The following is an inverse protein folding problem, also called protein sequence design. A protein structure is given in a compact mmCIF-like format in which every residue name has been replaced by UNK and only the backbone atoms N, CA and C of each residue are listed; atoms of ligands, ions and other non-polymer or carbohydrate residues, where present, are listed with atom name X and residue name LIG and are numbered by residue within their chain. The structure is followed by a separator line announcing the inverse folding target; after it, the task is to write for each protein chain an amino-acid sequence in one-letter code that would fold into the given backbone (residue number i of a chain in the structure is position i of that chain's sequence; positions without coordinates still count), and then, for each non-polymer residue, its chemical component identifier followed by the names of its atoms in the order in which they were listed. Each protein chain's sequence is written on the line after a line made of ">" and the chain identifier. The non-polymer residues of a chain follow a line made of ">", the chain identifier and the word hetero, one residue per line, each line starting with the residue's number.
data_IF_747635196651
#
_entry.id   IF_747635196651
#
_cell.length_a   1.000
_cell.length_b   1.000
_cell.length_c   1.000
_cell.angle_alpha   90.00
_cell.angle_beta   90.00
_cell.angle_gamma   90.00
#
_symmetry.space_group_name_H-M   'P 1'
#
loop_
_entity.id
_entity.type
_entity.pdbx_description
1 polymer ?
#
# COMPACT_ATOMS: atom_id res chain seq x y z
N UNK A 1 -10.78 4.87 14.47
CA UNK A 1 -12.13 4.58 15.44
C UNK A 1 -12.38 2.62 14.22
N UNK A 2 -12.57 3.09 12.77
CA UNK A 2 -12.81 2.01 11.86
C UNK A 2 -11.70 0.51 12.00
N UNK A 3 -10.72 1.13 12.26
CA UNK A 3 -9.88 -0.34 12.28
C UNK A 3 -10.52 -1.18 14.09
N UNK A 4 -10.28 -0.22 14.96
CA UNK A 4 -11.01 -0.93 16.19
C UNK A 4 -12.58 -1.54 16.06
N UNK A 5 -13.41 -1.31 15.06
CA UNK A 5 -14.26 -1.76 14.99
C UNK A 5 -14.16 -2.92 14.15
N UNK A 6 -13.50 -2.75 13.29
CA UNK A 6 -13.54 -4.06 12.49
C UNK A 6 -12.96 -5.05 13.37
N UNK A 7 -11.83 -5.00 13.90
CA UNK A 7 -10.92 -6.11 14.99
C UNK A 7 -12.24 -6.38 15.84
N UNK A 8 -12.73 -5.96 16.88
CA UNK A 8 -13.93 -5.82 17.57
C UNK A 8 -15.06 -7.23 16.94
N UNK A 9 -15.56 -6.61 15.86
CA UNK A 9 -16.23 -7.50 15.05
C UNK A 9 -15.56 -8.80 14.65
N UNK A 10 -14.33 -9.25 13.86
CA UNK A 10 -13.94 -10.02 14.17
C UNK A 10 -13.67 -10.91 15.24
N UNK A 11 -13.06 -10.47 15.95
CA UNK A 11 -13.09 -11.02 17.29
C UNK A 11 -14.16 -11.89 18.24
N UNK A 12 -14.93 -10.76 17.63
CA UNK A 12 -16.24 -11.83 18.08
C UNK A 12 -17.11 -13.11 17.07
N UNK A 13 -16.30 -12.40 16.20
CA UNK A 13 -16.56 -14.03 14.93
C UNK A 13 -15.37 -15.11 14.65
N UNK A 14 -14.44 -14.73 15.52
CA UNK A 14 -13.43 -15.75 15.35
C UNK A 14 -12.95 -15.45 14.07
N UNK A 15 -12.39 -14.44 13.62
CA UNK A 15 -12.37 -14.31 12.06
C UNK A 15 -11.28 -13.19 12.22
N UNK A 16 -10.95 -13.12 11.00
CA UNK A 16 -9.29 -12.28 10.68
C UNK A 16 -10.20 -10.93 9.80
N UNK A 17 -9.22 -9.70 9.91
CA UNK A 17 -9.55 -8.39 8.85
C UNK A 17 -8.78 -8.69 7.65
N UNK A 18 -9.51 -8.51 6.62
CA UNK A 18 -9.12 -8.14 5.63
C UNK A 18 -8.86 -6.77 4.58
N UNK A 19 -7.10 -6.57 4.86
CA UNK A 19 -7.18 -5.12 4.06
C UNK A 19 -7.09 -4.81 3.14
N UNK A 20 -7.17 -3.09 2.21
CA UNK A 20 -8.15 -2.93 1.03
C UNK A 20 -6.72 -2.18 0.52
N UNK A 21 -5.73 -2.04 1.57
CA UNK A 21 -4.43 -0.86 0.61
C UNK A 21 -3.89 -1.70 -0.04
N UNK A 22 -3.54 -0.99 -1.13
CA UNK A 22 -3.07 -1.53 -2.64
C UNK A 22 -1.30 -1.14 -2.70
N UNK A 23 -0.58 -1.49 -3.41
CA UNK A 23 0.80 -1.37 -3.49
C UNK A 23 1.06 -0.20 -3.47
N UNK A 24 0.41 0.56 -4.28
CA UNK A 24 1.12 1.95 -5.03
C UNK A 24 0.69 3.05 -3.15
N UNK A 25 -0.24 2.83 -2.40
CA UNK A 25 -0.96 3.20 -1.68
C UNK A 25 0.72 3.00 -0.58
N UNK A 26 0.57 1.70 -0.12
CA UNK A 26 1.84 1.25 0.84
C UNK A 26 2.99 1.39 0.91
N UNK A 27 3.48 1.66 -0.64
CA UNK A 27 4.82 2.61 -1.19
C UNK A 27 5.15 3.56 -0.73
N UNK A 28 4.30 4.55 -1.07
CA UNK A 28 4.15 6.31 -0.67
C UNK A 28 3.32 6.68 0.76
N UNK A 29 3.25 5.44 1.57
CA UNK A 29 2.80 5.88 2.62
C UNK A 29 1.17 6.43 2.92
N UNK A 30 0.83 6.39 1.56
CA UNK A 30 -0.44 7.04 1.77
C UNK A 30 -1.55 6.28 2.42
N UNK A 31 -1.74 6.18 3.74
CA UNK A 31 -2.69 5.81 4.68
C UNK A 31 -2.59 6.05 6.17
N UNK A 32 -3.05 5.49 6.92
CA UNK A 32 -2.84 5.91 8.16
C UNK A 32 -2.40 4.81 8.91
N UNK A 33 -1.49 4.83 9.61
CA UNK A 33 -0.28 3.58 10.28
C UNK A 33 -1.54 3.01 11.15
N UNK A 34 -1.57 1.92 11.88
CA UNK A 34 -3.05 1.74 12.35
C UNK A 34 -4.55 1.84 12.24
N UNK A 35 -4.74 2.63 11.21
CA UNK A 35 -6.37 3.06 10.66
C UNK A 35 -6.22 2.09 9.85
N UNK A 36 -6.55 2.38 8.57
CA UNK A 36 -6.88 1.53 7.44
C UNK A 36 -5.88 0.57 6.73
N UNK A 37 -4.57 0.97 7.32
CA UNK A 37 -3.39 -0.19 7.36
C UNK A 37 -3.80 -1.22 8.47
N UNK A 38 -4.38 -1.17 9.52
CA UNK A 38 -4.21 -1.97 10.09
C UNK A 38 -5.39 -3.24 10.32
N UNK A 39 -4.19 -4.57 9.48
CA UNK A 39 -5.03 -5.67 9.23
C UNK A 39 -4.29 -6.86 9.58
N UNK A 40 -5.12 -8.31 9.18
CA UNK A 40 -4.38 -9.22 9.31
C UNK A 40 -3.61 -9.51 8.24
N UNK A 41 -4.14 -9.51 7.01
CA UNK A 41 -3.42 -9.64 5.55
C UNK A 41 -4.48 -9.03 4.76
N UNK A 42 -3.93 -8.84 3.44
CA UNK A 42 -3.73 -7.90 2.06
C UNK A 42 -3.81 -8.70 0.91
N UNK A 43 -5.09 -9.11 0.53
CA UNK A 43 -5.10 -9.83 -0.78
C UNK A 43 -4.27 -9.00 -2.31
N UNK A 44 -4.97 -7.70 -2.42
CA UNK A 44 -4.43 -6.89 -3.34
C UNK A 44 -3.14 -5.99 -2.35
N UNK A 45 -2.44 -6.20 -1.70
CA UNK A 45 -1.40 -5.50 -1.06
C UNK A 45 0.17 -5.51 -2.18
N UNK A 46 0.16 -6.40 -3.06
CA UNK A 46 0.81 -6.72 -4.44
C UNK A 46 0.61 -6.01 -5.04
N UNK A 47 -0.83 -5.37 -5.62
CA UNK A 47 -1.01 -4.65 -6.81
C UNK A 47 -0.73 -3.32 -6.60
N UNK A 48 -0.39 -2.69 -8.46
CA UNK A 48 -0.75 -1.23 -8.04
C UNK A 48 -1.89 -1.15 -8.06
N UNK A 49 -2.40 0.70 -8.18
CA UNK A 49 -3.76 1.04 -8.46
C UNK A 49 -4.27 0.60 -9.51
N UNK A 50 -3.36 1.00 -10.85
CA UNK A 50 -3.73 0.57 -12.25
C UNK A 50 -4.32 -0.81 -12.59
N UNK A 51 -3.09 -1.94 -11.56
CA UNK A 51 -3.63 -2.93 -12.04
C UNK A 51 -4.99 -3.38 -10.62
N UNK A 52 -5.40 -2.87 -9.51
CA UNK A 52 -6.33 -3.13 -9.14
C UNK A 52 -7.52 -2.39 -9.88
N UNK A 53 -7.61 -1.70 -10.89
CA UNK A 53 -8.69 -1.24 -12.00
C UNK A 53 -8.84 -2.20 -12.75
N UNK A 54 -7.63 -2.91 -13.80
CA UNK A 54 -7.86 -4.12 -14.55
C UNK A 54 -8.43 -5.43 -13.67
N UNK A 55 -8.24 -5.88 -12.70
CA UNK A 55 -9.02 -7.01 -12.13
C UNK A 55 -10.40 -6.58 -11.45
N UNK A 56 -10.35 -5.01 -11.25
CA UNK A 56 -12.36 -4.70 -11.12
C UNK A 56 -13.36 -4.87 -11.82
N UNK A 57 -12.02 -4.53 -13.19
CA UNK A 57 -12.96 -4.63 -14.51
C UNK A 57 -13.16 -6.34 -15.00
N UNK A 58 -11.90 -6.79 -14.51
CA UNK A 58 -11.95 -8.65 -15.14
C UNK A 58 -13.21 -9.24 -14.28
N UNK A 59 -13.19 -8.95 -12.70
CA UNK A 59 -14.32 -9.79 -12.23
C UNK A 59 -15.55 -8.78 -11.89
N UNK A 60 -15.56 -8.22 -12.77
CA UNK A 60 -17.34 -7.30 -13.17
C UNK A 60 -18.34 -6.39 -12.19
N UNK A 61 -16.75 -5.89 -11.27
CA UNK A 61 -17.56 -4.76 -10.04
C UNK A 61 -17.93 -3.70 -11.08
N UNK A 62 -19.41 -3.00 -10.86
CA UNK A 62 -19.76 -1.96 -11.61
C UNK A 62 -19.18 -0.94 -11.95
N UNK A 63 -19.30 -0.47 -13.11
CA UNK A 63 -18.75 0.85 -13.79
C UNK A 63 -18.91 2.03 -13.01
N UNK A 64 -19.72 2.19 -12.40
CA UNK A 64 -19.80 3.45 -11.36
C UNK A 64 -18.58 3.61 -10.15
N UNK A 65 -18.43 2.07 -9.95
CA UNK A 65 -17.32 2.45 -8.48
C UNK A 65 -16.03 2.50 -9.72
N UNK A 66 -15.86 1.58 -10.55
CA UNK A 66 -14.56 1.63 -10.83
C UNK A 66 -14.03 3.26 -11.30
N UNK A 67 -15.15 3.72 -12.23
CA UNK A 67 -14.58 5.16 -12.74
C UNK A 67 -15.11 6.48 -11.71
N UNK A 68 -15.14 5.77 -10.20
CA UNK A 68 -15.13 6.97 -9.47
C UNK A 68 -13.96 7.31 -9.25
N UNK A 69 -13.74 8.72 -8.85
CA UNK A 69 -12.17 9.13 -8.61
C UNK A 69 -12.08 8.59 -6.95
N UNK A 70 -10.88 8.44 -6.99
CA UNK A 70 -10.37 7.62 -5.71
C UNK A 70 -10.62 8.74 -4.51
N UNK A 71 -10.68 8.40 -3.44
CA UNK A 71 -10.82 9.26 -2.32
C UNK A 71 -11.07 8.55 -0.99
N UNK A 72 -10.10 8.83 -0.06
CA UNK A 72 -9.87 8.59 1.58
C UNK A 72 -11.59 8.37 2.01
N UNK A 73 -11.48 9.48 1.36
CA UNK A 73 -13.57 10.13 2.28
C UNK A 73 -13.16 10.18 3.62
N UNK A 74 -11.68 11.53 3.79
CA UNK A 74 -11.94 11.79 5.40
C UNK A 74 -12.65 12.90 5.66
N UNK A 75 -12.84 14.21 4.45
CA UNK A 75 -13.12 15.40 4.41
C UNK A 75 -13.94 15.36 2.62
N UNK A 76 -15.16 16.26 2.65
CA UNK A 76 -16.05 16.73 1.77
C UNK A 76 -15.21 17.44 1.16
N UNK A 77 -15.02 16.72 -1.00
CA UNK A 77 -14.33 17.16 -2.04
C UNK A 77 -13.11 16.57 -1.74
N UNK A 78 -12.36 15.70 -0.90
CA UNK A 78 -11.18 14.83 -1.29
C UNK A 78 -11.21 14.25 -2.38
N UNK A 79 -9.75 14.13 -3.12
CA UNK A 79 -9.24 13.64 -3.95
C UNK A 79 -8.23 12.80 -3.72
N UNK A 80 -8.01 11.53 -4.18
CA UNK A 80 -6.36 11.09 -4.03
C UNK A 80 -5.65 11.62 -4.78
N UNK A 81 -5.86 11.82 -6.06
CA UNK A 81 -4.89 12.54 -7.30
C UNK A 81 -4.50 13.98 -6.87
N UNK A 82 -5.50 14.70 -6.26
CA UNK A 82 -5.26 15.96 -5.66
C UNK A 82 -4.25 16.29 -5.10
N UNK A 83 -4.61 15.72 -3.91
CA UNK A 83 -3.71 15.47 -2.82
C UNK A 83 -2.15 14.59 -2.80
N UNK A 84 -2.14 13.75 -3.79
CA UNK A 84 -0.85 13.65 -4.07
C UNK A 84 -0.24 14.52 -4.88
N UNK A 85 -0.50 14.97 -6.12
CA UNK A 85 -0.61 15.85 -6.93
C UNK A 85 0.45 15.07 -8.18
N UNK A 86 -0.30 14.20 -8.44
CA UNK A 86 0.22 12.83 -9.44
C UNK A 86 -1.00 12.22 -9.53
N UNK A 87 -1.14 11.69 -11.08
CA UNK A 87 -1.99 10.66 -11.71
C UNK A 87 -1.83 9.38 -11.28
N UNK A 88 -2.80 8.23 -10.47
CA UNK A 88 -2.10 7.23 -10.44
C UNK A 88 -1.18 6.39 -11.60
N UNK A 89 -1.89 6.94 -12.20
CA UNK A 89 -1.06 5.94 -14.23
C UNK A 89 0.38 6.28 -13.61
N UNK A 90 0.98 7.40 -13.86
CA UNK A 90 2.32 7.94 -13.52
C UNK A 90 3.18 7.70 -12.68
N UNK A 91 2.21 7.79 -11.24
CA UNK A 91 2.76 7.23 -10.13
C UNK A 91 2.97 5.53 -9.97
N UNK A 92 2.16 4.67 -10.75
CA UNK A 92 2.37 3.55 -10.57
C UNK A 92 3.73 3.34 -11.69
N UNK A 93 3.99 3.97 -12.86
CA UNK A 93 5.33 3.82 -13.67
C UNK A 93 6.25 4.38 -12.93
N UNK A 94 6.62 5.39 -12.01
CA UNK A 94 7.16 5.68 -11.20
C UNK A 94 7.99 4.18 -10.20
N UNK A 95 6.92 3.93 -9.62
CA UNK A 95 7.20 3.12 -8.54
C UNK A 95 7.52 2.14 -8.98
N UNK A 96 7.16 1.61 -10.14
CA UNK A 96 7.35 -0.08 -10.95
C UNK A 96 8.74 0.52 -11.21
N UNK A 97 9.19 1.67 -11.96
CA UNK A 97 10.79 1.70 -12.31
C UNK A 97 11.79 2.09 -11.07
N UNK A 98 11.00 2.28 -9.79
CA UNK A 98 11.82 2.26 -8.72
C UNK A 98 12.06 0.80 -7.90
N UNK A 99 10.92 0.00 -8.37
CA UNK A 99 11.16 -1.22 -7.33
C UNK A 99 12.06 -2.27 -8.45
N UNK A 100 12.00 -1.79 -9.76
CA UNK A 100 13.57 -2.28 -10.51
C UNK A 100 14.54 -1.90 -10.67
N UNK A 101 14.59 -0.74 -10.29
CA UNK A 101 16.02 0.12 -9.83
C UNK A 101 16.84 0.24 -11.05
N UNK A 102 15.41 1.06 -11.58
CA UNK A 102 15.83 1.69 -12.96
C UNK A 102 16.50 3.38 -12.81
N UNK A 103 17.30 3.46 -13.80
CA UNK A 103 18.11 4.48 -13.74
C UNK A 103 16.74 5.67 -13.74
N UNK A 104 17.43 6.99 -13.18
CA UNK A 104 16.14 8.06 -13.09
C UNK A 104 15.81 8.60 -14.59
N UNK A 105 16.44 9.39 -15.25
CA UNK A 105 16.19 9.25 -16.66
C UNK A 105 15.44 8.16 -17.52
N UNK A 106 15.88 7.04 -16.98
CA UNK A 106 14.87 6.02 -17.49
C UNK A 106 13.16 6.13 -17.18
N UNK A 107 13.26 6.29 -15.64
CA UNK A 107 11.49 6.39 -15.07
C UNK A 107 10.92 7.89 -15.62
N UNK A 108 11.76 8.86 -15.72
CA UNK A 108 11.26 9.91 -16.22
C UNK A 108 10.61 9.74 -17.82
N UNK A 109 11.70 9.09 -18.82
CA UNK A 109 10.62 8.55 -19.89
C UNK A 109 9.74 7.58 -19.75
N UNK A 110 9.49 6.78 -19.05
CA UNK A 110 8.62 5.90 -19.16
C UNK A 110 7.37 6.35 -18.51
N UNK A 111 7.56 6.86 -17.53
CA UNK A 111 6.36 8.13 -16.56
C UNK A 111 5.92 9.28 -17.11
N UNK A 112 6.55 9.54 -18.37
CA UNK A 112 6.43 11.04 -18.87
C UNK A 112 6.08 11.89 -17.32
N UNK A 113 7.12 12.07 -17.24
CA UNK A 113 6.93 13.05 -16.02
C UNK A 113 8.45 13.86 -15.71
N UNK A 114 8.31 15.22 -15.15
CA UNK A 114 9.76 15.69 -14.55
C UNK A 114 10.32 14.68 -13.66
N UNK A 115 11.91 14.77 -13.86
CA UNK A 115 12.90 14.64 -13.02
C UNK A 115 12.24 14.44 -11.10
N UNK A 116 12.27 15.77 -11.04
CA UNK A 116 12.02 16.22 -9.57
C UNK A 116 10.28 15.39 -9.47
N UNK A 117 9.37 15.36 -10.35
CA UNK A 117 8.87 13.98 -9.73
C UNK A 117 9.06 12.62 -8.85
N UNK A 118 9.71 11.67 -9.66
CA UNK A 118 10.72 11.32 -9.34
C UNK A 118 11.52 11.21 -8.81
N UNK A 119 11.61 12.10 -8.11
CA UNK A 119 12.91 12.05 -7.11
C UNK A 119 11.55 12.63 -5.68
N UNK A 120 10.32 13.34 -5.79
CA UNK A 120 9.66 13.28 -4.93
C UNK A 120 9.09 11.94 -3.87
N UNK A 121 8.77 11.10 -5.39
CA UNK A 121 8.13 10.30 -4.71
C UNK A 121 8.72 8.76 -4.38
N UNK A 122 10.54 8.58 -5.00
CA UNK A 122 11.42 8.20 -4.15
C UNK A 122 11.54 8.74 -2.75
N UNK A 123 11.40 10.23 -2.46
CA UNK A 123 11.64 10.76 -1.03
C UNK A 123 10.09 10.09 -0.38
N UNK A 124 9.07 10.39 -0.89
CA UNK A 124 7.64 9.47 -0.20
C UNK A 124 7.91 8.25 0.30
N UNK A 125 8.60 7.49 -0.95
CA UNK A 125 8.61 6.26 -0.42
C UNK A 125 9.60 5.52 0.77
N UNK A 126 10.55 6.43 1.18
CA UNK A 126 11.81 6.52 1.90
C UNK A 126 11.22 7.07 3.09
N UNK A 127 10.49 7.97 3.85
CA UNK A 127 10.18 8.92 4.69
C UNK A 127 9.11 8.00 5.08
N UNK A 128 7.92 7.46 4.52
CA UNK A 128 6.98 6.56 4.87
C UNK A 128 7.55 5.22 5.29
N UNK A 129 8.88 4.79 5.14
CA UNK A 129 9.30 3.36 5.57
C UNK A 129 8.34 2.61 6.81
N UNK A 130 8.24 3.22 7.82
CA UNK A 130 8.23 2.75 8.97
C UNK A 130 6.54 2.55 9.09
N UNK A 131 5.77 2.76 8.01
CA UNK A 131 4.49 2.58 7.95
C UNK A 131 4.24 1.25 7.75
N UNK A 132 5.66 0.50 6.67
CA UNK A 132 5.07 -0.93 6.42
C UNK A 132 6.19 -1.69 7.28
N UNK A 133 6.84 -1.47 8.04
CA UNK A 133 7.39 -2.21 9.06
C UNK A 133 6.31 -2.45 10.68
N UNK A 134 6.58 -3.91 11.09
CA UNK A 134 6.27 -3.83 12.28
C UNK A 134 7.30 -3.21 13.25
N UNK A 135 6.87 -2.92 14.12
CA UNK A 135 7.62 -1.53 15.44
C UNK A 135 8.83 -2.69 15.60
N UNK A 136 10.24 -1.41 15.68
CA UNK A 136 11.91 -2.33 15.79
C UNK A 136 11.77 -3.03 17.22
N UNK A 137 12.21 -3.96 16.95
CA UNK A 137 12.65 -4.51 18.38
C UNK A 137 14.01 -4.39 18.74
N UNK A 138 14.83 -4.14 19.68
CA UNK A 138 16.45 -4.19 19.99
C UNK A 138 16.56 -5.67 20.18
N UNK A 139 18.00 -6.59 19.18
CA UNK A 139 18.19 -7.31 19.24
C UNK A 139 19.01 -7.92 20.70
N UNK A 140 18.76 -8.36 21.53
CA UNK A 140 19.18 -9.02 22.71
C UNK A 140 19.43 -10.84 22.64
N UNK A 141 18.43 -11.58 22.11
CA UNK A 141 18.37 -12.98 22.45
C UNK A 141 18.90 -13.70 20.74
N UNK A 142 18.63 -14.56 20.76
CA UNK A 142 19.40 -15.63 19.52
C UNK A 142 17.74 -14.97 18.26
N UNK A 143 16.94 -14.71 18.64
CA UNK A 143 16.04 -14.49 17.40
C UNK A 143 14.71 -13.42 17.70
N UNK A 144 15.01 -12.26 17.36
CA UNK A 144 13.69 -11.20 17.16
C UNK A 144 12.33 -11.54 16.76
N UNK A 145 11.65 -11.42 17.25
CA UNK A 145 9.91 -11.82 16.56
C UNK A 145 9.76 -10.77 15.55
N UNK A 146 9.13 -11.11 14.08
CA UNK A 146 8.90 -10.94 13.25
C UNK A 146 9.93 -9.90 12.19
N UNK A 147 11.31 -10.21 12.48
CA UNK A 147 12.52 -9.69 11.40
C UNK A 147 13.38 -11.19 11.45
N UNK A 148 13.53 -11.88 12.71
CA UNK A 148 14.49 -13.41 12.01
C UNK A 148 13.43 -14.82 12.85
N UNK A 149 12.13 -14.71 13.38
CA UNK A 149 11.49 -15.43 13.94
C UNK A 149 10.48 -16.03 12.84
N UNK A 150 11.02 -16.59 12.10
CA UNK A 150 9.76 -16.92 10.93
C UNK A 150 8.82 -18.55 10.82
N UNK A 151 8.73 -18.83 12.13
CA UNK A 151 7.95 -20.07 12.30
C UNK A 151 6.36 -19.51 12.16
N UNK A 152 5.50 -20.77 12.09
CA UNK A 152 6.18 -22.41 11.74
C UNK A 152 5.73 -22.75 10.41
N UNK A 153 7.13 -22.57 9.66
CA UNK A 153 7.13 -23.38 8.49
C UNK A 153 7.39 -24.99 8.50
N UNK A 154 6.08 -25.66 9.12
CA UNK A 154 5.98 -26.79 9.78
C UNK A 154 7.38 -27.34 10.51
N UNK A 155 7.33 -27.83 11.47
CA UNK A 155 8.04 -28.82 12.39
C UNK A 155 7.83 -30.21 11.10
N UNK A 156 9.17 -30.45 10.47
CA UNK A 156 9.18 -31.74 9.75
C UNK A 156 8.80 -32.82 10.39
N UNK A 157 7.97 -33.52 9.27
CA UNK A 157 8.15 -34.71 9.45
C UNK A 157 8.99 -35.46 8.82
#
# INVERSE_FOLDING_TARGET
>A
LRMLLWYGYANSKKSLVCGCSNKTELLIGYFTKYGDGGSDFMPIGDLYKTQVYQIAEHIGIPMPIIKKAPSAGLWKGQTDEKELGIPYEKLDRILYGLERKMPVDKIVEIADIDEQEVIRVKEMRIKSQHKRNVPLVPKIGLRTVALDWRSPVQEGQ
#
